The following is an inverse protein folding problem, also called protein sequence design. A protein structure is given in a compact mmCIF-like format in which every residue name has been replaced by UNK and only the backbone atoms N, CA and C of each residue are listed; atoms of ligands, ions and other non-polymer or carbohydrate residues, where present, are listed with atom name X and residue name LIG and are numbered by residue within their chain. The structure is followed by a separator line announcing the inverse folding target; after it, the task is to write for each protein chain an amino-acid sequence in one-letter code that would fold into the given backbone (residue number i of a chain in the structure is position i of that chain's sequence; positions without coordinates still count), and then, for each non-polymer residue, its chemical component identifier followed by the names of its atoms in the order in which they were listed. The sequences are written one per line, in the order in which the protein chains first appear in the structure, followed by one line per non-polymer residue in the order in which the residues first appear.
data_IF_764198330723
#
_entry.id   IF_764198330723
#
_cell.length_a   1.000
_cell.length_b   1.000
_cell.length_c   1.000
_cell.angle_alpha   90.00
_cell.angle_beta   90.00
_cell.angle_gamma   90.00
#
_symmetry.space_group_name_H-M   'P 1'
#
loop_
_entity.id
_entity.type
_entity.pdbx_description
1 polymer ?
#
# COMPACT_ATOMS: atom_id res chain seq x y z
N UNK A 1 11.20 -1.89 18.70
CA UNK A 1 9.37 -2.13 19.22
C UNK A 1 8.84 -1.25 17.81
N UNK A 2 8.85 -1.84 16.82
CA UNK A 2 8.20 -1.73 15.64
C UNK A 2 7.29 -2.28 15.14
N UNK A 3 6.00 -3.43 16.02
CA UNK A 3 5.12 -3.96 15.48
C UNK A 3 4.48 -2.85 14.94
N UNK A 4 3.68 -3.64 13.82
CA UNK A 4 2.84 -3.34 12.83
C UNK A 4 1.35 -3.39 13.23
N UNK A 5 1.07 -2.40 14.28
CA UNK A 5 -0.19 -2.00 15.05
C UNK A 5 -1.05 -1.33 14.10
N UNK A 6 -1.42 -2.09 12.88
CA UNK A 6 -2.60 -1.27 12.44
C UNK A 6 -3.45 -1.28 13.23
N UNK A 7 -3.73 -0.40 13.76
CA UNK A 7 -5.02 0.57 14.57
C UNK A 7 -6.00 0.71 13.60
N UNK A 8 -7.06 -0.81 13.33
CA UNK A 8 -8.28 -0.53 12.34
C UNK A 8 -9.27 0.39 13.95
N UNK A 9 -9.69 1.51 12.35
CA UNK A 9 -10.71 2.49 13.07
C UNK A 9 -11.57 2.03 13.26
N UNK A 10 -12.84 1.63 14.08
CA UNK A 10 -14.19 1.35 13.57
C UNK A 10 -14.66 2.28 13.12
N UNK A 11 -15.26 2.27 11.76
CA UNK A 11 -16.04 3.65 10.87
C UNK A 11 -17.62 3.72 11.71
N UNK A 12 -17.84 4.71 12.57
CA UNK A 12 -18.90 4.81 12.53
C UNK A 12 -20.26 5.20 11.36
N UNK A 13 -21.44 5.18 10.85
CA UNK A 13 -22.19 5.08 10.36
C UNK A 13 -21.92 6.19 10.16
N UNK A 14 -22.45 6.96 9.02
CA UNK A 14 -22.81 8.67 8.04
C UNK A 14 -21.31 9.02 8.96
N UNK A 15 -20.11 8.85 9.72
CA UNK A 15 -19.01 9.65 10.03
C UNK A 15 -17.74 9.35 9.05
N UNK A 16 -17.90 8.37 7.99
CA UNK A 16 -16.68 8.22 7.68
C UNK A 16 -15.82 8.77 6.77
N UNK A 17 -16.49 10.27 6.36
CA UNK A 17 -15.39 11.33 5.98
C UNK A 17 -14.33 11.68 7.20
N UNK A 18 -15.47 12.23 8.27
CA UNK A 18 -14.79 12.46 9.26
C UNK A 18 -13.89 11.98 10.03
N UNK A 19 -14.02 10.45 9.83
CA UNK A 19 -12.76 9.84 11.05
C UNK A 19 -11.48 9.62 10.28
N UNK A 20 -12.03 9.69 9.10
CA UNK A 20 -10.75 9.69 7.35
C UNK A 20 -10.26 10.69 7.48
N UNK A 21 -10.49 12.04 7.85
CA UNK A 21 -10.08 12.96 8.05
C UNK A 21 -9.04 13.31 9.23
N UNK A 22 -9.81 12.99 10.41
CA UNK A 22 -9.62 12.83 12.31
C UNK A 22 -8.14 12.13 11.82
N UNK A 23 -8.26 10.57 11.02
CA UNK A 23 -7.29 9.74 11.28
C UNK A 23 -6.08 10.71 10.52
N UNK A 24 -6.08 11.30 9.55
CA UNK A 24 -5.11 11.54 8.20
C UNK A 24 -4.63 12.33 9.11
N UNK A 25 -5.42 13.74 9.90
CA UNK A 25 -4.96 14.34 10.47
C UNK A 25 -3.83 14.41 11.67
N UNK A 26 -4.31 13.32 12.43
CA UNK A 26 -3.82 12.44 13.84
C UNK A 26 -2.03 11.59 13.13
N UNK A 27 -2.53 11.15 12.25
CA UNK A 27 -1.45 10.30 11.59
C UNK A 27 -0.12 11.07 10.77
N UNK A 28 -0.41 12.67 10.41
CA UNK A 28 0.28 13.75 9.86
C UNK A 28 0.86 14.46 10.98
N UNK A 29 0.04 14.38 12.09
CA UNK A 29 0.62 15.40 13.20
C UNK A 29 1.96 14.24 14.15
N UNK A 30 1.27 13.06 13.96
CA UNK A 30 2.11 12.31 14.85
C UNK A 30 3.47 11.73 14.11
N UNK A 31 3.80 11.61 12.48
CA UNK A 31 4.39 11.72 11.62
C UNK A 31 5.52 12.75 12.07
N UNK A 32 4.77 14.02 11.53
CA UNK A 32 5.66 15.15 11.92
C UNK A 32 6.71 15.53 13.19
N UNK A 33 5.77 15.35 14.43
CA UNK A 33 6.40 15.22 15.33
C UNK A 33 7.44 13.92 15.70
N UNK A 34 7.01 12.92 15.11
CA UNK A 34 8.38 11.72 14.77
C UNK A 34 9.41 12.21 14.22
N UNK A 35 9.39 13.11 13.39
CA UNK A 35 10.23 13.31 12.32
C UNK A 35 11.08 14.16 13.23
N UNK A 36 10.34 15.51 13.43
CA UNK A 36 10.98 16.48 14.47
C UNK A 36 11.88 15.71 15.61
N UNK A 37 11.37 14.80 16.00
CA UNK A 37 12.56 14.39 17.68
C UNK A 37 13.12 13.33 16.98
N UNK A 38 13.47 12.89 15.75
CA UNK A 38 14.20 12.06 15.05
C UNK A 38 14.45 10.41 15.43
N UNK A 39 12.64 10.05 15.63
CA UNK A 39 12.21 8.96 15.65
C UNK A 39 11.75 8.28 14.17
N UNK A 40 11.73 9.45 13.01
CA UNK A 40 11.79 8.94 11.82
C UNK A 40 12.82 9.31 11.10
N UNK A 41 13.81 9.26 10.09
CA UNK A 41 14.45 9.87 9.11
C UNK A 41 13.11 10.07 8.00
N UNK A 42 13.20 10.93 7.43
CA UNK A 42 12.77 11.49 6.25
C UNK A 42 13.83 11.00 5.45
N UNK A 43 13.00 9.89 4.42
CA UNK A 43 14.10 9.77 3.25
C UNK A 43 13.86 10.57 2.28
N UNK A 44 15.05 11.23 1.84
CA UNK A 44 15.01 12.43 0.75
C UNK A 44 15.00 11.55 -0.41
N UNK A 45 14.07 11.48 -1.29
CA UNK A 45 14.17 10.81 -2.17
C UNK A 45 14.40 11.78 -3.56
N UNK A 46 15.38 11.51 -3.91
CA UNK A 46 16.12 11.82 -5.40
C UNK A 46 14.98 12.00 -6.59
N UNK A 47 14.72 13.43 -6.67
CA UNK A 47 13.43 13.87 -7.68
C UNK A 47 13.91 13.26 -9.23
N UNK A 48 12.74 12.83 -10.06
CA UNK A 48 12.86 12.41 -11.26
C UNK A 48 13.46 13.46 -11.96
N UNK A 49 14.49 12.83 -13.07
CA UNK A 49 14.72 13.84 -13.93
C UNK A 49 14.08 13.18 -15.64
N UNK A 50 13.76 13.49 -16.17
CA UNK A 50 12.81 13.19 -17.11
C UNK A 50 14.05 13.24 -18.64
N UNK A 51 13.76 11.74 -19.38
CA UNK A 51 14.14 11.66 -20.47
C UNK A 51 13.29 11.75 -21.74
N UNK A 52 13.50 11.41 -22.83
CA UNK A 52 12.73 11.81 -24.32
C UNK A 52 12.93 13.12 -24.97
N UNK A 53 12.22 13.04 -25.99
CA UNK A 53 12.17 13.86 -26.98
C UNK A 53 10.92 15.00 -26.92
N UNK A 54 10.29 14.72 -25.63
CA UNK A 54 9.08 15.49 -25.30
C UNK A 54 7.97 16.17 -26.55
N UNK A 55 7.72 14.96 -27.39
CA UNK A 55 6.89 14.75 -28.33
C UNK A 55 5.91 13.90 -27.86
N UNK A 56 4.74 14.57 -28.24
CA UNK A 56 3.37 14.08 -28.13
C UNK A 56 3.12 12.35 -28.45
N UNK A 57 2.48 11.65 -27.80
CA UNK A 57 2.38 10.30 -28.32
C UNK A 57 0.82 9.99 -28.08
N UNK A 58 0.58 8.97 -28.90
CA UNK A 58 -1.07 8.44 -28.95
C UNK A 58 -1.27 7.93 -28.01
N UNK A 59 -2.30 7.86 -27.61
CA UNK A 59 -3.04 6.81 -26.40
C UNK A 59 -2.24 5.52 -26.46
N UNK A 60 -2.88 4.70 -27.59
CA UNK A 60 -2.14 3.46 -27.63
C UNK A 60 -0.56 3.29 -27.18
N UNK A 61 0.22 4.22 -27.94
CA UNK A 61 1.39 4.22 -27.45
C UNK A 61 2.04 4.50 -25.91
N UNK A 62 1.24 5.73 -25.14
CA UNK A 62 1.33 5.95 -23.62
C UNK A 62 1.37 4.63 -23.11
N UNK A 63 -0.27 3.61 -23.47
CA UNK A 63 -0.50 2.49 -22.71
C UNK A 63 0.50 1.31 -22.93
N UNK A 64 1.06 1.03 -24.49
CA UNK A 64 2.27 0.07 -24.87
C UNK A 64 3.66 0.33 -23.93
N UNK A 65 3.78 1.68 -23.76
CA UNK A 65 5.44 2.19 -22.84
C UNK A 65 4.37 1.63 -21.62
N UNK A 66 3.36 1.65 -20.78
CA UNK A 66 3.57 1.56 -19.48
C UNK A 66 3.40 2.83 -19.02
N UNK A 67 3.16 4.16 -19.55
CA UNK A 67 3.30 5.44 -19.02
C UNK A 67 1.51 5.29 -18.64
N UNK A 68 0.65 4.96 -19.17
CA UNK A 68 -0.65 5.10 -18.83
C UNK A 68 -1.01 3.68 -18.30
N UNK A 69 -1.50 3.77 -16.92
CA UNK A 69 -1.88 2.25 -16.27
C UNK A 69 -3.63 2.52 -15.89
N UNK A 70 -3.86 1.20 -16.43
CA UNK A 70 -5.39 0.81 -16.41
C UNK A 70 -5.80 -0.22 -14.76
N UNK A 71 -6.75 0.15 -14.21
CA UNK A 71 -7.61 -0.82 -13.44
C UNK A 71 -9.03 -0.70 -13.34
N UNK A 72 -9.45 -1.82 -13.76
CA UNK A 72 -10.96 -1.87 -13.69
C UNK A 72 -11.36 -3.19 -12.64
N UNK A 73 -12.68 -2.61 -12.02
CA UNK A 73 -12.99 -3.18 -10.67
C UNK A 73 -13.53 -3.53 -11.04
N UNK A 74 -14.61 -4.67 -10.68
CA UNK A 74 -16.05 -5.59 -11.07
C UNK A 74 -17.06 -5.29 -9.86
N UNK A 75 -18.47 -5.33 -9.98
CA UNK A 75 -19.38 -5.24 -8.91
C UNK A 75 -18.91 -6.54 -8.06
N UNK A 76 -18.56 -7.70 -8.78
CA UNK A 76 -18.67 -8.90 -7.55
C UNK A 76 -17.43 -9.00 -6.65
N UNK A 77 -16.40 -7.83 -7.11
CA UNK A 77 -15.60 -7.82 -6.11
C UNK A 77 -15.82 -6.78 -4.97
N UNK A 78 -17.04 -5.85 -5.14
CA UNK A 78 -17.65 -5.14 -4.15
C UNK A 78 -18.81 -5.88 -3.19
N UNK A 79 -18.85 -7.60 -3.90
CA UNK A 79 -20.26 -8.38 -3.14
C UNK A 79 -21.72 -7.45 -4.04
N UNK A 80 -21.35 -6.77 -5.37
CA UNK A 80 -22.42 -6.07 -6.05
C UNK A 80 -23.14 -7.12 -7.20
N UNK A 81 -24.14 -7.29 -7.56
CA UNK A 81 -24.37 -7.89 -8.41
C UNK A 81 -23.87 -7.14 -9.88
N UNK A 82 -23.62 -7.98 -10.42
CA UNK A 82 -23.35 -7.82 -12.09
C UNK A 82 -24.43 -7.02 -12.75
N UNK A 83 -23.88 -5.67 -13.39
CA UNK A 83 -24.76 -4.75 -13.91
C UNK A 83 -24.48 -4.98 -15.64
N UNK A 84 -23.79 -5.06 -16.12
CA UNK A 84 -23.42 -5.54 -17.30
C UNK A 84 -22.36 -4.45 -17.73
N UNK A 85 -21.66 -3.68 -16.73
CA UNK A 85 -20.51 -3.19 -16.61
C UNK A 85 -19.70 -2.92 -15.57
N UNK A 86 -18.40 -2.95 -15.78
CA UNK A 86 -17.22 -2.69 -14.82
C UNK A 86 -17.82 -1.54 -13.50
N UNK A 87 -18.04 -1.97 -11.96
CA UNK A 87 -17.90 -0.95 -11.13
C UNK A 87 -17.35 0.22 -10.95
N UNK A 88 -16.01 0.33 -11.78
CA UNK A 88 -14.84 1.52 -11.62
C UNK A 88 -14.40 0.70 -13.38
N UNK A 89 -13.72 1.57 -14.37
CA UNK A 89 -12.53 1.89 -15.45
C UNK A 89 -12.06 2.79 -15.46
N UNK A 90 -10.61 2.72 -14.76
CA UNK A 90 -10.00 3.83 -14.31
C UNK A 90 -8.24 3.82 -15.18
N UNK A 91 -8.43 4.80 -16.23
CA UNK A 91 -6.91 5.24 -16.78
C UNK A 91 -6.62 6.18 -15.93
N UNK A 92 -5.06 6.18 -15.74
CA UNK A 92 -4.52 7.17 -14.91
C UNK A 92 -2.78 7.13 -15.36
N UNK A 93 -2.15 8.49 -15.23
CA UNK A 93 -0.78 8.61 -15.74
C UNK A 93 -0.03 9.68 -15.05
N UNK A 94 0.67 9.83 -14.63
CA UNK A 94 2.01 10.88 -14.44
C UNK A 94 1.93 12.57 -15.44
N UNK A 95 1.54 13.17 -15.28
CA UNK A 95 1.59 14.40 -16.32
C UNK A 95 2.89 15.36 -15.95
N UNK A 96 3.64 14.92 -14.88
CA UNK A 96 4.58 16.15 -15.05
C UNK A 96 5.97 15.31 -15.91
N UNK A 97 5.43 14.59 -16.61
CA UNK A 97 6.55 14.19 -17.92
C UNK A 97 6.26 15.13 -18.99
N UNK A 98 7.07 15.45 -19.88
CA UNK A 98 6.89 16.12 -20.58
C UNK A 98 6.24 15.81 -21.82
N UNK A 99 6.34 14.88 -22.60
CA UNK A 99 5.73 13.39 -22.80
C UNK A 99 4.68 13.24 -22.81
N UNK A 100 4.55 12.87 -22.02
CA UNK A 100 2.74 12.31 -21.38
C UNK A 100 2.02 13.26 -20.85
N UNK A 101 3.09 14.31 -20.12
CA UNK A 101 1.53 15.82 -20.49
C UNK A 101 1.16 16.40 -21.90
N UNK A 102 2.20 16.87 -22.45
CA UNK A 102 1.55 16.90 -23.76
C UNK A 102 0.58 16.04 -24.22
N UNK A 103 1.26 14.93 -24.49
CA UNK A 103 0.14 14.17 -25.21
C UNK A 103 -1.20 13.97 -24.77
N UNK A 104 -1.67 14.19 -23.13
CA UNK A 104 -2.92 14.26 -22.58
C UNK A 104 -3.45 15.31 -22.71
N UNK A 105 -2.46 16.95 -22.65
CA UNK A 105 -2.93 18.07 -22.57
C UNK A 105 -2.84 19.18 -23.61
N UNK A 106 -1.88 18.51 -24.67
CA UNK A 106 -1.93 19.57 -25.39
C UNK A 106 -0.51 20.34 -24.90
N UNK A 107 0.21 21.38 -26.38
CA UNK A 107 1.25 21.89 -25.48
C UNK A 107 0.73 23.46 -24.67
N UNK A 108 -0.27 23.89 -25.01
CA UNK A 108 -0.80 25.08 -24.13
C UNK A 108 -1.22 24.48 -22.65
N UNK A 109 -2.01 23.40 -22.59
CA UNK A 109 -2.56 22.80 -21.56
C UNK A 109 -1.52 22.00 -20.36
N UNK A 110 -0.94 21.50 -21.02
CA UNK A 110 0.57 21.45 -20.08
C UNK A 110 1.75 22.40 -20.00
N UNK A 111 2.03 23.37 -20.54
CA UNK A 111 2.61 24.71 -20.05
C UNK A 111 1.26 25.61 -18.93
N UNK A 112 0.27 25.54 -18.91
CA UNK A 112 -0.34 25.96 -17.56
C UNK A 112 -0.27 25.18 -16.76
N UNK A 113 -0.74 23.95 -16.93
CA UNK A 113 -0.73 22.90 -16.01
C UNK A 113 0.90 23.19 -15.26
N UNK A 114 2.04 23.34 -15.51
CA UNK A 114 3.20 23.37 -15.05
C UNK A 114 3.90 24.48 -14.22
N UNK A 115 3.22 25.85 -14.92
CA UNK A 115 3.26 27.05 -14.37
C UNK A 115 2.60 27.58 -13.34
N UNK A 116 1.27 26.42 -13.19
CA UNK A 116 0.83 26.95 -12.00
C UNK A 116 1.23 25.53 -10.47
N UNK A 117 1.96 24.52 -10.82
CA UNK A 117 2.62 23.77 -10.01
C UNK A 117 3.58 24.19 -9.26
N UNK A 118 4.16 23.87 -8.17
CA UNK A 118 5.28 24.36 -7.32
C UNK A 118 6.34 23.41 -7.61
N UNK A 119 7.84 23.52 -7.50
CA UNK A 119 9.02 22.34 -8.01
C UNK A 119 8.41 21.23 -7.17
N UNK A 120 8.15 21.00 -6.61
CA UNK A 120 7.80 19.90 -6.03
C UNK A 120 6.46 19.09 -6.20
N UNK A 121 5.79 20.27 -6.71
CA UNK A 121 4.00 19.34 -6.39
C UNK A 121 3.87 18.05 -8.05
N UNK A 122 3.31 17.04 -8.06
CA UNK A 122 3.23 16.06 -8.92
C UNK A 122 2.15 16.10 -9.11
N UNK A 123 1.66 15.98 -10.60
CA UNK A 123 0.48 15.75 -11.32
C UNK A 123 0.19 14.61 -11.70
N UNK A 124 -1.37 13.81 -11.44
CA UNK A 124 -1.48 12.53 -11.78
C UNK A 124 -2.85 12.74 -12.63
N UNK A 125 -3.04 12.86 -13.78
CA UNK A 125 -3.93 12.67 -14.61
C UNK A 125 -5.06 10.99 -13.84
N UNK A 126 -6.62 11.11 -13.92
CA UNK A 126 -7.48 10.61 -13.86
C UNK A 126 -8.51 10.72 -14.94
N UNK A 127 -9.02 9.27 -15.64
CA UNK A 127 -10.42 9.04 -16.24
C UNK A 127 -11.27 8.18 -16.26
N UNK A 128 -12.59 7.97 -16.09
CA UNK A 128 -12.99 7.16 -15.49
C UNK A 128 -14.56 6.85 -16.00
N UNK A 129 -14.73 5.60 -15.83
CA UNK A 129 -16.20 5.15 -16.56
C UNK A 129 -16.72 3.86 -15.54
N UNK A 130 -17.90 3.57 -15.46
CA UNK A 130 -18.36 2.58 -14.50
C UNK A 130 -19.85 3.12 -14.16
N UNK A 131 -20.30 2.50 -13.26
CA UNK A 131 -21.43 2.16 -12.50
C UNK A 131 -20.89 3.09 -11.01
N UNK A 132 -20.00 3.14 -10.41
CA UNK A 132 -19.32 3.78 -9.43
C UNK A 132 -18.45 5.09 -9.84
N UNK A 133 -18.24 5.96 -9.25
CA UNK A 133 -17.36 7.56 -9.34
C UNK A 133 -16.36 7.26 -8.06
N UNK A 134 -15.20 7.71 -8.98
CA UNK A 134 -13.87 7.69 -8.40
C UNK A 134 -13.68 9.21 -7.30
N UNK A 135 -14.47 10.09 -7.74
CA UNK A 135 -14.81 10.88 -7.18
C UNK A 135 -15.56 11.35 -5.75
N UNK A 136 -16.61 10.14 -5.90
CA UNK A 136 -16.93 10.22 -4.48
C UNK A 136 -17.80 10.80 -4.15
N UNK A 137 -18.62 11.03 -2.86
CA UNK A 137 -18.96 12.33 -2.11
C UNK A 137 -18.37 13.35 -2.03
N UNK A 138 -17.02 13.49 -2.34
CA UNK A 138 -16.13 14.04 -1.62
C UNK A 138 -16.29 15.82 -2.24
N UNK A 139 -17.00 15.79 -3.49
CA UNK A 139 -17.12 16.97 -4.40
C UNK A 139 -17.59 18.43 -3.74
N UNK A 140 -17.68 18.25 -2.67
CA UNK A 140 -18.53 19.29 -1.72
C UNK A 140 -16.94 20.17 -1.82
N UNK A 141 -17.04 21.84 -1.80
CA UNK A 141 -16.54 22.51 -1.28
C UNK A 141 -15.68 22.07 0.04
N UNK A 142 -14.18 22.19 0.06
CA UNK A 142 -13.58 21.93 0.94
C UNK A 142 -13.67 20.28 1.43
N UNK A 143 -13.95 19.35 0.87
CA UNK A 143 -13.93 18.36 0.88
C UNK A 143 -12.78 17.18 0.74
N UNK A 144 -12.67 15.92 1.07
CA UNK A 144 -11.57 14.60 0.66
C UNK A 144 -12.08 14.17 -0.06
N UNK A 145 -11.65 14.03 -1.37
CA UNK A 145 -11.66 12.59 -2.38
C UNK A 145 -11.52 11.64 -1.36
N UNK A 146 -12.56 10.85 -1.04
CA UNK A 146 -12.62 10.14 -0.76
C UNK A 146 -12.25 8.14 -1.34
N UNK A 147 -12.52 8.49 -1.97
CA UNK A 147 -12.03 6.86 -3.26
C UNK A 147 -10.51 6.83 -3.51
N UNK A 148 -9.61 8.00 -3.48
CA UNK A 148 -8.51 7.75 -3.99
C UNK A 148 -7.28 8.10 -3.40
N UNK A 149 -6.06 7.20 -2.82
CA UNK A 149 -5.13 7.53 -2.28
C UNK A 149 -3.86 7.90 -2.64
N UNK A 150 -2.71 8.05 -2.70
CA UNK A 150 -1.05 7.33 -3.56
C UNK A 150 -0.53 7.06 -2.68
N UNK A 151 0.51 5.63 -2.23
CA UNK A 151 1.11 5.40 -1.31
C UNK A 151 2.63 5.17 -1.81
N UNK A 152 3.40 5.64 -1.70
CA UNK A 152 4.46 5.86 -2.08
C UNK A 152 5.68 4.94 -0.13
N UNK A 153 6.34 4.31 -0.10
CA UNK A 153 7.02 3.51 0.80
C UNK A 153 5.63 3.95 2.17
N UNK A 154 6.74 4.44 2.94
CA UNK A 154 5.73 5.11 4.10
C UNK A 154 5.11 6.25 4.31
N UNK A 155 4.83 7.32 3.03
CA UNK A 155 4.56 7.87 2.94
C UNK A 155 2.50 7.46 2.13
N UNK A 156 1.66 8.33 2.43
CA UNK A 156 0.57 8.55 2.03
C UNK A 156 -0.16 9.40 1.59
N UNK A 157 -0.66 9.80 0.62
CA UNK A 157 -1.49 11.48 -0.04
C UNK A 157 -2.42 10.94 -0.72
N UNK A 158 -3.74 11.85 0.45
CA UNK A 158 -5.04 11.96 -0.36
C UNK A 158 -5.27 13.64 -0.98
N UNK A 159 -6.15 13.64 -1.18
CA UNK A 159 -6.58 14.67 -1.95
C UNK A 159 -7.54 15.50 -1.43
N UNK A 160 -7.70 17.01 -1.13
CA UNK A 160 -8.60 17.83 -0.92
C UNK A 160 -9.22 18.35 -2.41
N UNK A 161 -10.07 19.45 -2.20
CA UNK A 161 -10.55 19.93 -3.58
C UNK A 161 -9.50 21.27 -4.08
N UNK A 162 -8.42 21.44 -3.21
CA UNK A 162 -7.88 22.06 -3.62
C UNK A 162 -6.69 21.69 -4.39
N UNK A 163 -6.54 20.10 -4.68
CA UNK A 163 -5.63 19.53 -4.90
C UNK A 163 -6.36 18.71 -6.24
N UNK A 164 -7.46 19.57 -6.80
CA UNK A 164 -8.11 18.62 -7.54
C UNK A 164 -7.93 19.97 -9.20
N UNK A 165 -7.79 19.27 -10.26
CA UNK A 165 -8.12 20.70 -11.53
C UNK A 165 -8.93 19.77 -11.98
N UNK A 166 -9.81 20.83 -13.08
CA UNK A 166 -10.52 19.86 -14.11
C UNK A 166 -9.42 19.43 -15.22
N UNK A 167 -9.88 17.92 -15.94
CA UNK A 167 -9.44 17.93 -17.08
C UNK A 167 -10.84 17.89 -18.17
N UNK A 168 -11.08 18.96 -18.99
CA UNK A 168 -11.91 19.30 -19.76
C UNK A 168 -11.49 18.61 -21.16
N UNK A 169 -10.94 18.30 -21.23
CA UNK A 169 -10.30 17.68 -22.44
C UNK A 169 -9.56 16.60 -22.75
N UNK A 170 -9.15 15.29 -23.26
CA UNK A 170 -8.26 14.63 -23.39
C UNK A 170 -7.70 14.83 -24.99
N UNK A 171 -6.62 15.18 -25.16
CA UNK A 171 -5.63 15.58 -26.40
C UNK A 171 -5.36 14.05 -26.77
N UNK A 172 -4.78 13.32 -26.14
CA UNK A 172 -4.46 11.91 -26.61
C UNK A 172 -5.10 11.66 -27.42
N UNK A 173 -4.46 11.26 -29.34
CA UNK A 173 -5.53 10.41 -29.74
C UNK A 173 -5.64 9.12 -29.72
N UNK A 174 -7.08 8.62 -29.93
CA UNK A 174 -7.31 7.29 -29.34
C UNK A 174 -7.46 6.76 -28.18
N UNK A 175 -7.88 8.07 -27.12
CA UNK A 175 -8.07 7.81 -25.75
C UNK A 175 -9.76 7.57 -25.49
N UNK A 176 -9.93 6.19 -24.24
CA UNK A 176 -11.01 5.86 -24.18
C UNK A 176 -12.14 7.25 -24.04
N UNK A 177 -13.76 6.73 -24.14
CA UNK A 177 -14.31 7.32 -23.77
C UNK A 177 -14.57 7.47 -22.42
N UNK A 178 -14.54 8.22 -21.84
CA UNK A 178 -14.83 8.48 -20.11
C UNK A 178 -16.29 9.37 -19.69
N UNK A 179 -16.63 8.86 -18.16
CA UNK A 179 -17.36 9.51 -17.66
C UNK A 179 -17.22 10.64 -17.03
N UNK A 180 -15.86 10.33 -16.20
CA UNK A 180 -15.21 11.17 -14.99
C UNK A 180 -13.71 11.77 -15.57
N UNK A 181 -13.50 12.73 -15.59
CA UNK A 181 -12.10 13.18 -15.54
C UNK A 181 -11.92 14.16 -14.31
N UNK A 182 -10.33 13.84 -14.14
CA UNK A 182 -9.71 15.25 -12.90
C UNK A 182 -8.19 14.78 -13.10
N UNK A 183 -7.58 16.30 -12.78
CA UNK A 183 -5.84 16.36 -12.26
C UNK A 183 -6.05 15.91 -10.76
N UNK A 184 -5.31 15.43 -10.64
CA UNK A 184 -4.67 15.61 -8.85
C UNK A 184 -3.24 15.54 -8.68
N UNK A 185 -3.43 16.77 -7.74
CA UNK A 185 -2.00 16.92 -7.44
C UNK A 185 -1.74 16.21 -6.07
N UNK A 186 -0.39 15.71 -5.74
CA UNK A 186 0.42 15.00 -5.18
C UNK A 186 1.33 16.46 -4.81
N UNK A 187 1.45 16.79 -3.12
CA UNK A 187 2.13 18.08 -2.27
C UNK A 187 3.28 17.83 -2.17
N UNK A 188 4.37 18.33 -2.77
CA UNK A 188 5.63 18.14 -1.36
C UNK A 188 6.45 17.03 -1.72
N UNK A 189 7.94 17.63 -0.88
CA UNK A 189 9.05 16.33 -1.50
C UNK A 189 8.98 15.05 -0.96
N UNK A 190 8.13 14.36 -0.21
CA UNK A 190 7.91 13.13 0.29
C UNK A 190 7.70 12.39 -1.31
N UNK A 191 6.94 12.67 -2.48
CA UNK A 191 6.96 11.66 -3.35
C UNK A 191 7.76 12.25 -4.67
N UNK A 192 8.38 11.13 -4.79
CA UNK A 192 8.72 11.23 -5.58
C UNK A 192 8.78 10.24 -7.44
N UNK A 193 8.72 10.75 -8.49
CA UNK A 193 7.96 10.08 -9.35
C UNK A 193 9.07 8.75 -9.98
N UNK A 194 10.78 8.85 -9.31
CA UNK A 194 11.26 8.25 -9.99
C UNK A 194 10.92 6.54 -9.42
N UNK A 195 10.73 6.15 -7.83
CA UNK A 195 10.38 5.33 -7.67
C UNK A 195 8.79 5.09 -7.52
N UNK A 196 8.48 3.45 -7.58
CA UNK A 196 7.32 3.24 -7.87
C UNK A 196 6.25 3.92 -6.73
N UNK A 197 4.89 3.58 -6.83
CA UNK A 197 4.13 3.87 -6.17
C UNK A 197 2.95 3.25 -6.36
N UNK A 198 1.81 3.23 -5.27
CA UNK A 198 1.10 2.31 -5.42
C UNK A 198 -0.20 3.79 -5.25
N UNK A 199 -1.25 3.73 -6.43
CA UNK A 199 -2.18 3.81 -6.95
C UNK A 199 -3.31 3.37 -6.28
N UNK A 200 -4.40 3.87 -5.29
CA UNK A 200 -5.47 2.70 -4.59
C UNK A 200 -6.68 3.64 -4.76
N UNK A 201 -7.50 2.65 -5.42
CA UNK A 201 -8.66 3.21 -5.56
C UNK A 201 -9.37 2.76 -4.52
N UNK A 202 -10.54 2.88 -3.54
CA UNK A 202 -11.29 2.53 -2.75
C UNK A 202 -12.55 2.65 -3.16
N UNK A 203 -13.00 0.97 -3.53
CA UNK A 203 -14.36 1.00 -3.30
C UNK A 203 -15.52 1.04 -2.39
N UNK A 204 -16.67 1.35 -2.37
CA UNK A 204 -17.62 1.13 -1.00
C UNK A 204 -18.15 0.21 -1.34
N UNK A 205 -18.18 -1.04 -0.17
CA UNK A 205 -19.22 -2.21 -0.49
C UNK A 205 -19.98 -2.26 0.90
N UNK A 206 -21.10 -2.24 0.91
CA UNK A 206 -22.28 -2.11 1.76
C UNK A 206 -22.32 -3.49 2.27
N UNK A 207 -21.83 -4.23 3.61
CA UNK A 207 -22.78 -5.14 4.50
C UNK A 207 -23.35 -5.14 4.25
N UNK A 208 -24.52 -6.30 3.70
CA UNK A 208 -25.83 -6.63 3.85
C UNK A 208 -26.56 -7.38 5.11
N UNK A 209 -25.58 -7.67 6.04
CA UNK A 209 -26.01 -7.84 6.88
C UNK A 209 -26.19 -6.99 8.08
N UNK A 210 -25.06 -6.07 8.55
CA UNK A 210 -24.96 -5.09 9.18
C UNK A 210 -25.20 -3.35 8.15
N UNK A 211 -25.88 -3.54 7.49
CA UNK A 211 -25.97 -1.98 6.71
C UNK A 211 -24.55 -0.77 6.77
N UNK A 212 -23.34 -1.49 6.89
CA UNK A 212 -22.21 -0.79 7.71
C UNK A 212 -22.09 -0.49 6.14
N UNK A 213 -21.40 0.69 5.66
CA UNK A 213 -20.12 0.57 4.89
C UNK A 213 -18.92 0.41 5.14
N UNK A 214 -18.31 -0.54 4.09
CA UNK A 214 -16.76 -0.82 4.18
C UNK A 214 -15.78 -0.78 3.15
N UNK A 215 -14.80 -0.10 3.01
CA UNK A 215 -13.77 0.10 2.30
C UNK A 215 -13.01 -0.29 1.79
N UNK A 216 -13.38 -1.13 0.18
CA UNK A 216 -12.19 -2.12 -0.06
C UNK A 216 -11.02 -1.49 -0.94
N UNK A 217 -9.86 -1.87 -0.91
CA UNK A 217 -8.68 -1.21 -1.47
C UNK A 217 -8.21 -2.33 -2.30
N UNK A 218 -8.15 -1.46 -3.61
CA UNK A 218 -7.27 -1.62 -5.00
C UNK A 218 -6.64 -1.13 -5.63
N UNK A 219 -5.30 -1.49 -4.62
CA UNK A 219 -3.63 -1.30 -5.21
C UNK A 219 -2.84 -1.58 -6.35
N UNK A 220 -2.46 -0.83 -7.13
CA UNK A 220 -2.31 -0.69 -8.39
C UNK A 220 -0.81 -0.49 -8.31
N UNK A 221 0.09 -0.61 -8.79
CA UNK A 221 1.47 -0.26 -8.56
C UNK A 221 1.31 0.73 -9.70
N UNK A 222 2.07 1.56 -9.59
CA UNK A 222 2.39 2.93 -11.07
C UNK A 222 4.06 3.06 -10.77
N UNK A 223 4.81 2.61 -12.12
CA UNK A 223 5.79 3.36 -11.69
C UNK A 223 6.29 3.97 -13.60
N UNK A 224 7.00 5.13 -13.40
CA UNK A 224 7.41 5.83 -14.61
C UNK A 224 8.31 4.49 -15.56
N UNK A 225 7.74 4.41 -17.07
CA UNK A 225 8.66 3.71 -17.86
C UNK A 225 10.29 3.80 -17.73
N UNK A 226 10.79 2.77 -17.86
CA UNK A 226 12.66 3.41 -17.29
C UNK A 226 13.13 4.29 -18.92
N UNK A 227 12.35 4.21 -19.42
CA UNK A 227 13.03 4.89 -20.92
C UNK A 227 12.52 6.42 -20.84
N UNK A 228 11.46 6.66 -19.64
CA UNK A 228 10.82 7.76 -19.84
C UNK A 228 11.67 8.82 -18.30
N UNK A 229 13.10 7.65 -17.99
CA UNK A 229 13.77 8.22 -16.97
C UNK A 229 15.53 8.59 -16.95
N UNK A 230 15.66 9.79 -16.87
CA UNK A 230 17.29 10.44 -17.19
C UNK A 230 18.12 8.94 -16.14
N UNK A 231 18.81 7.97 -17.04
CA UNK A 231 19.60 7.01 -15.79
C UNK A 231 18.83 5.63 -15.84
N UNK A 232 17.84 5.70 -16.37
CA UNK A 232 16.74 4.54 -16.13
C UNK A 232 16.12 4.53 -14.44
N UNK A 233 15.38 3.71 -14.72
CA UNK A 233 14.70 3.08 -13.09
C UNK A 233 15.90 3.55 -12.29
N UNK A 234 15.93 3.94 -10.75
CA UNK A 234 16.69 3.50 -9.68
C UNK A 234 16.37 2.13 -9.10
N UNK A 235 17.38 1.69 -8.73
CA UNK A 235 17.42 0.56 -7.78
C UNK A 235 16.65 0.39 -6.74
N UNK A 236 15.24 -0.19 -6.67
CA UNK A 236 14.73 -0.15 -5.03
C UNK A 236 14.59 -1.68 -4.87
N UNK A 237 15.01 -1.73 -3.47
CA UNK A 237 14.94 -2.74 -2.65
C UNK A 237 13.48 -2.98 -2.06
N UNK A 238 13.31 -3.40 -2.12
CA UNK A 238 11.36 -3.80 -1.32
C UNK A 238 12.27 -4.63 -0.55
N UNK A 239 11.47 -3.74 0.28
CA UNK A 239 11.61 -4.30 1.91
C UNK A 239 10.79 -5.63 2.44
N UNK A 240 11.90 -6.66 3.07
CA UNK A 240 11.73 -7.79 2.96
C UNK A 240 9.96 -7.70 3.88
N UNK A 241 8.86 -8.82 3.27
CA UNK A 241 8.12 -8.88 4.16
C UNK A 241 8.37 -9.28 5.48
N UNK A 242 7.23 -8.73 6.05
CA UNK A 242 7.46 -8.74 7.61
C UNK A 242 7.39 -10.23 8.27
N UNK A 243 7.06 -10.99 7.89
CA UNK A 243 6.95 -12.42 8.13
C UNK A 243 8.72 -12.90 7.97
N UNK A 244 9.61 -12.36 6.84
CA UNK A 244 10.89 -12.60 6.73
C UNK A 244 11.45 -11.85 7.35
N UNK A 245 11.16 -10.70 7.55
CA UNK A 245 12.03 -10.06 8.71
C UNK A 245 12.13 -10.45 9.95
N UNK A 246 10.80 -11.01 10.57
CA UNK A 246 10.69 -11.21 11.67
C UNK A 246 11.72 -12.92 12.04
N UNK A 247 11.24 -13.67 11.30
CA UNK A 247 12.23 -14.98 10.85
C UNK A 247 13.61 -14.44 11.10
N UNK A 248 14.61 -13.55 9.83
CA UNK A 248 15.49 -13.34 10.26
C UNK A 248 16.20 -12.65 11.80
N UNK A 249 14.96 -11.91 12.50
CA UNK A 249 15.26 -11.46 13.64
C UNK A 249 15.53 -12.87 14.79
N UNK A 250 14.51 -13.29 14.90
CA UNK A 250 14.49 -14.27 15.66
C UNK A 250 14.69 -15.98 14.84
N UNK A 251 15.71 -15.50 13.90
CA UNK A 251 15.98 -16.71 13.48
C UNK A 251 17.09 -17.72 14.55
N UNK A 252 17.75 -16.97 15.61
CA UNK A 252 18.62 -17.74 16.89
C UNK A 252 17.62 -18.71 17.29
N UNK A 253 16.09 -18.40 17.89
CA UNK A 253 15.13 -18.89 18.59
C UNK A 253 14.39 -19.76 18.20
N UNK A 254 14.48 -19.77 16.67
CA UNK A 254 13.69 -20.69 16.05
C UNK A 254 14.76 -22.30 15.88
N UNK A 255 16.01 -21.44 15.35
CA UNK A 255 16.91 -22.45 15.64
C UNK A 255 16.78 -23.56 17.14
N UNK A 256 16.82 -22.52 17.70
CA UNK A 256 16.73 -23.45 19.24
C UNK A 256 15.95 -24.22 19.52
N UNK A 257 14.74 -24.32 18.77
CA UNK A 257 13.23 -24.48 19.03
C UNK A 257 13.48 -25.54 18.00
N UNK A 258 13.97 -25.95 16.76
CA UNK A 258 14.08 -26.90 16.05
C UNK A 258 14.77 -27.90 16.60
N UNK A 259 16.01 -27.63 17.17
CA UNK A 259 16.87 -28.47 17.56
C UNK A 259 16.40 -28.99 19.38
N UNK A 260 15.19 -28.29 19.79
CA UNK A 260 14.94 -28.75 21.11
C UNK A 260 13.90 -29.85 20.30
N UNK A 261 12.86 -29.95 19.39
CA UNK A 261 11.81 -30.66 18.86
C UNK A 261 12.71 -31.84 18.31
N UNK A 262 13.81 -31.67 17.93
CA UNK A 262 14.65 -32.71 17.22
C UNK A 262 15.38 -33.43 18.29
N UNK A 263 15.40 -33.14 19.74
CA UNK A 263 15.53 -34.04 20.65
C UNK A 263 14.45 -34.27 21.58
N UNK A 264 13.41 -33.92 21.75
CA UNK A 264 11.62 -34.73 21.75
C UNK A 264 11.60 -35.73 21.20
N UNK A 265 11.86 -35.36 19.75
CA UNK A 265 11.73 -36.48 18.55
C UNK A 265 12.54 -37.50 19.03
N UNK A 266 13.85 -37.28 19.04
CA UNK A 266 15.35 -38.37 19.30
C UNK A 266 15.03 -39.50 20.75
N UNK A 267 14.31 -38.67 21.45
CA UNK A 267 14.22 -39.08 23.12
C UNK A 267 12.94 -40.30 23.12
N UNK A 268 11.72 -39.25 22.18
CA UNK A 268 10.51 -40.68 21.53
C UNK A 268 10.68 -41.57 20.47
N UNK A 269 11.89 -41.39 19.71
CA UNK A 269 12.39 -42.44 18.68
C UNK A 269 12.74 -43.88 19.83
N UNK A 270 13.91 -43.03 20.41
CA UNK A 270 14.43 -44.15 21.41
C UNK A 270 14.06 -44.54 22.55
N UNK A 271 12.49 -44.23 22.86
CA UNK A 271 12.03 -44.17 24.18
C UNK A 271 12.38 -45.97 24.94
N UNK A 272 12.20 -46.54 24.20
CA UNK A 272 12.42 -47.89 24.74
C UNK A 272 13.72 -48.90 24.56
N UNK A 273 14.56 -48.20 24.21
CA UNK A 273 16.29 -48.06 24.76
C UNK A 273 16.79 -47.39 26.10
N UNK A 274 15.93 -46.29 26.32
CA UNK A 274 16.59 -45.61 27.15
C UNK A 274 15.50 -46.18 28.56
N UNK A 275 14.37 -46.73 28.57
CA UNK A 275 13.38 -47.23 29.16
C UNK A 275 13.95 -48.68 29.75
N UNK A 276 14.80 -49.40 28.83
CA UNK A 276 15.60 -50.96 29.16
C UNK A 276 16.49 -50.41 30.07
N UNK A 277 17.34 -49.59 29.76
CA UNK A 277 18.76 -49.04 30.52
C UNK A 277 18.17 -48.48 32.00
N UNK A 278 16.78 -47.58 32.33
CA UNK A 278 16.48 -47.56 33.31
C UNK A 278 15.95 -48.56 34.42
N UNK A 279 15.66 -50.15 34.00
CA UNK A 279 14.90 -50.58 34.77
C UNK A 279 15.58 -51.28 35.53
N UNK A 280 16.61 -50.95 36.38
CA UNK A 280 17.61 -51.68 37.09
C UNK A 280 17.60 -50.10 38.35
N UNK A 281 16.13 -50.33 39.51
CA UNK A 281 16.85 -49.81 40.61
C UNK A 281 16.12 -48.55 41.04
N UNK A 282 15.46 -47.72 40.33
CA UNK A 282 14.69 -46.22 41.10
C UNK A 282 14.00 -45.95 40.57
N UNK A 283 12.31 -46.06 40.84
CA UNK A 283 11.10 -45.62 40.89
C UNK A 283 11.36 -44.14 40.29
N UNK A 284 12.43 -43.62 41.18
CA UNK A 284 12.34 -41.97 40.98
C UNK A 284 12.82 -41.15 39.56
N UNK A 285 13.68 -42.03 39.24
CA UNK A 285 14.24 -42.18 37.77
C UNK A 285 13.24 -41.63 36.45
N UNK A 286 11.58 -42.67 36.59
CA UNK A 286 10.56 -42.83 35.64
C UNK A 286 9.60 -41.73 35.57
N UNK A 287 10.14 -40.56 37.08
CA UNK A 287 8.80 -39.58 37.18
C UNK A 287 9.59 -38.43 36.59
N UNK A 288 10.84 -38.51 36.52
CA UNK A 288 11.98 -36.90 36.29
C UNK A 288 11.82 -36.76 34.37
N UNK A 289 11.48 -37.13 33.83
CA UNK A 289 10.95 -36.65 32.63
C UNK A 289 9.64 -36.28 32.36
N UNK A 290 8.81 -36.23 33.21
CA UNK A 290 7.64 -35.95 33.16
C UNK A 290 7.57 -34.52 34.04
N UNK A 291 8.31 -34.37 35.23
CA UNK A 291 8.69 -33.04 35.81
C UNK A 291 9.39 -31.97 35.01
N UNK A 292 10.40 -32.61 34.37
CA UNK A 292 11.33 -32.18 33.28
C UNK A 292 10.12 -31.49 32.09
N UNK A 293 9.49 -31.85 31.77
CA UNK A 293 8.54 -32.07 30.15
C UNK A 293 7.39 -30.69 31.21
N UNK A 294 7.11 -30.61 31.99
CA UNK A 294 5.98 -29.85 32.91
C UNK A 294 6.70 -28.63 33.35
N UNK A 295 7.99 -28.55 33.92
CA UNK A 295 8.86 -27.50 34.21
C UNK A 295 9.30 -26.48 32.23
N UNK A 296 9.63 -27.37 31.40
CA UNK A 296 9.62 -26.74 30.35
C UNK A 296 8.74 -26.58 30.09
N UNK A 297 7.87 -26.95 29.99
CA UNK A 297 6.25 -26.36 29.21
C UNK A 297 6.00 -24.98 29.83
N UNK A 298 5.56 -25.12 31.51
CA UNK A 298 5.37 -23.96 31.89
C UNK A 298 6.46 -22.92 31.86
N UNK A 299 7.66 -23.09 31.67
CA UNK A 299 8.63 -22.17 32.04
C UNK A 299 8.61 -21.40 30.31
N UNK A 300 8.67 -22.56 29.48
CA UNK A 300 8.68 -21.82 27.92
C UNK A 300 7.62 -21.31 27.87
N UNK A 301 6.10 -21.21 28.03
CA UNK A 301 5.35 -21.22 27.78
C UNK A 301 4.59 -19.33 28.11
N UNK A 302 5.40 -19.77 29.80
CA UNK A 302 5.48 -18.27 30.66
C UNK A 302 5.70 -17.40 30.35
N UNK A 303 7.32 -17.81 29.67
CA UNK A 303 8.11 -16.74 29.17
C UNK A 303 8.17 -16.04 27.92
N UNK A 304 7.67 -17.40 27.28
CA UNK A 304 6.67 -16.39 25.73
C UNK A 304 6.16 -15.55 25.99
N UNK A 305 4.73 -15.64 26.58
CA UNK A 305 3.85 -14.86 27.09
C UNK A 305 4.52 -13.39 27.69
N UNK A 306 5.16 -13.62 28.85
CA UNK A 306 5.66 -12.49 29.27
C UNK A 306 7.37 -11.43 28.03
N UNK A 307 7.36 -12.40 27.08
CA UNK A 307 8.01 -11.89 26.19
C UNK A 307 7.45 -10.92 24.90
N UNK A 308 6.37 -10.99 25.06
CA UNK A 308 5.14 -10.48 24.22
C UNK A 308 4.69 -8.93 24.84
#
# INVERSE_FOLDING_TARGET
AGGDDVIHLDAISGATVTVIAENQVISLCAYEVAKQVGLVKAEDKPQAKFAGDGKARSWQQLVSDGAVQHLVVQPKELGEPDQGKPYIDLWYGYLNHPQIGRSVLGDDGYQQLMSSLKPTDHALFIIGSGAGSFKGSGFVRGGIYDRLKIAQGRDSFTFRDTDYLNLYTMKAAGAPQYDESGIFIVRGKAFSAAYPFDFVFLGNRQDRSTGAREFVNFPTEYWLPASYLQGGRPHVVKPDPTWLKVWKEKAWQIALFVVFLAAVAFTYANRDKLVRRANHKDKRWTEYPKYAFWIFSIGFVGFWQMAQ
#
